data_IF_516140672919
#
_entry.id   IF_516140672919
#
_cell.length_a   1.000
_cell.length_b   1.000
_cell.length_c   1.000
_cell.angle_alpha   90.00
_cell.angle_beta   90.00
_cell.angle_gamma   90.00
#
_symmetry.space_group_name_H-M   'P 1'
#
loop_
_entity.id
_entity.type
_entity.pdbx_description
1 polymer ?
#
# COMPACT_ATOMS: atom_id res chain seq x y z
N UNK A 1 -13.30 -12.02 -3.89
CA UNK A 1 -11.65 -11.69 -3.50
C UNK A 1 -11.34 -12.65 -2.27
N UNK A 2 -12.40 -12.60 -1.52
CA UNK A 2 -12.30 -13.42 -0.13
C UNK A 2 -12.04 -15.02 -0.75
N UNK A 3 -12.70 -15.61 -1.40
CA UNK A 3 -12.66 -16.95 -1.75
C UNK A 3 -11.43 -17.60 -2.71
N UNK A 4 -10.89 -16.29 -3.21
CA UNK A 4 -9.59 -16.36 -3.92
C UNK A 4 -8.42 -16.37 -2.84
N UNK A 5 -8.66 -15.51 -2.57
CA UNK A 5 -7.67 -15.33 -0.90
C UNK A 5 -7.30 -16.74 -0.49
N UNK A 6 -8.18 -17.32 0.34
CA UNK A 6 -8.44 -18.70 0.62
C UNK A 6 -8.12 -19.45 -0.72
N UNK A 7 -8.42 -19.87 -1.65
CA UNK A 7 -7.57 -20.65 -2.53
C UNK A 7 -6.30 -20.76 -2.43
N UNK A 8 -5.99 -19.74 -2.88
CA UNK A 8 -4.47 -19.19 -3.16
C UNK A 8 -3.68 -19.44 -1.63
N UNK A 9 -3.93 -19.06 -0.54
CA UNK A 9 -3.96 -19.53 1.24
C UNK A 9 -3.67 -21.20 1.07
N UNK A 10 -4.67 -21.98 0.62
CA UNK A 10 -4.94 -23.60 0.44
C UNK A 10 -3.58 -23.98 0.07
N UNK A 11 -3.44 -23.11 -1.39
CA UNK A 11 -2.68 -23.62 -2.41
C UNK A 11 -0.99 -23.93 -1.70
N UNK A 12 -1.27 -23.04 -0.85
CA UNK A 12 0.46 -22.66 -0.35
C UNK A 12 0.78 -23.77 0.48
N UNK A 13 -0.55 -23.92 1.57
CA UNK A 13 -0.36 -24.79 2.96
C UNK A 13 -0.28 -26.12 2.39
N UNK A 14 -0.94 -26.80 1.53
CA UNK A 14 -0.73 -27.91 0.55
C UNK A 14 0.18 -28.10 -0.02
N UNK A 15 1.60 -26.49 -0.15
CA UNK A 15 3.03 -27.37 -0.26
C UNK A 15 3.82 -26.99 0.93
N UNK A 16 3.33 -26.99 2.29
CA UNK A 16 4.17 -27.05 3.53
C UNK A 16 4.52 -25.35 3.37
N UNK A 17 3.75 -24.54 3.15
CA UNK A 17 4.14 -22.85 3.10
C UNK A 17 3.15 -22.44 4.22
N UNK A 18 3.67 -22.07 4.78
CA UNK A 18 2.39 -21.22 6.61
C UNK A 18 1.56 -20.09 5.96
N UNK A 19 0.83 -20.01 6.26
CA UNK A 19 0.15 -18.75 5.68
C UNK A 19 1.09 -17.20 6.38
N UNK A 20 1.71 -17.48 7.57
CA UNK A 20 2.41 -16.67 8.02
C UNK A 20 3.59 -16.15 6.94
N UNK A 21 3.68 -16.48 5.99
CA UNK A 21 4.41 -16.48 5.50
C UNK A 21 4.22 -15.31 4.32
N UNK A 22 3.19 -15.55 4.19
CA UNK A 22 1.93 -14.92 3.01
C UNK A 22 1.38 -13.48 3.12
N UNK A 23 1.73 -12.39 1.98
CA UNK A 23 0.95 -11.39 2.38
C UNK A 23 -0.33 -11.55 0.89
N UNK A 24 -1.48 -11.62 1.33
CA UNK A 24 -2.06 -11.54 0.23
C UNK A 24 -2.49 -9.94 -0.37
N UNK A 25 -2.07 -9.79 -1.57
CA UNK A 25 -2.08 -8.86 -2.18
C UNK A 25 -3.40 -8.35 -2.97
N UNK A 26 -3.85 -7.49 -2.86
CA UNK A 26 -5.32 -6.42 -2.85
C UNK A 26 -5.16 -5.10 -3.48
N UNK A 27 -5.73 -4.95 -4.55
CA UNK A 27 -5.77 -3.20 -4.91
C UNK A 27 -6.66 -2.54 -3.81
N UNK A 28 -6.31 -1.77 -2.84
CA UNK A 28 -6.76 -0.45 -2.41
C UNK A 28 -8.14 0.49 -2.65
N UNK A 29 -9.11 -0.10 -3.31
CA UNK A 29 -10.74 -0.11 -3.40
C UNK A 29 -11.33 -0.04 -2.11
N UNK A 30 -12.25 0.65 -2.17
CA UNK A 30 -13.32 -0.06 -0.97
C UNK A 30 -13.82 -1.54 -0.85
N UNK A 31 -13.83 -2.67 -1.88
CA UNK A 31 -14.19 -3.28 -1.77
C UNK A 31 -12.91 -4.53 -1.38
N UNK A 32 -12.07 -3.81 -1.91
CA UNK A 32 -10.57 -4.08 -1.67
C UNK A 32 -9.63 -4.31 -0.04
N UNK A 33 -10.27 -3.27 0.19
CA UNK A 33 -9.81 -3.19 1.91
C UNK A 33 -11.11 -3.46 2.49
N UNK A 34 -12.53 -3.50 2.60
CA UNK A 34 -13.64 -4.42 3.18
C UNK A 34 -13.27 -6.04 3.25
N UNK A 35 -12.75 -6.49 1.88
CA UNK A 35 -12.39 -7.92 1.92
C UNK A 35 -11.09 -8.18 2.86
N UNK A 36 -9.65 -7.38 3.16
CA UNK A 36 -8.93 -7.44 3.56
C UNK A 36 -9.27 -7.39 5.01
N UNK A 37 -10.05 -6.27 5.73
CA UNK A 37 -10.61 -6.73 6.85
C UNK A 37 -11.28 -8.28 7.47
N UNK A 38 -11.94 -8.88 6.49
CA UNK A 38 -12.26 -10.00 6.88
C UNK A 38 -11.03 -11.19 6.87
N UNK A 39 -10.17 -11.30 5.68
CA UNK A 39 -9.44 -11.72 6.00
C UNK A 39 -8.32 -11.55 7.42
N UNK A 40 -7.95 -10.46 7.10
CA UNK A 40 -7.15 -10.20 8.39
C UNK A 40 -7.72 -10.38 9.86
N UNK A 41 -8.88 -10.57 10.23
CA UNK A 41 -9.59 -11.61 11.08
C UNK A 41 -9.46 -12.64 11.29
N UNK A 42 -9.07 -12.97 10.04
CA UNK A 42 -9.06 -15.05 9.72
C UNK A 42 -7.79 -15.50 10.13
N UNK A 43 -7.19 -14.13 10.35
CA UNK A 43 -5.15 -14.43 10.38
C UNK A 43 -4.36 -14.62 8.87
N UNK A 44 -5.03 -13.89 7.80
CA UNK A 44 -4.87 -13.70 6.28
C UNK A 44 -4.28 -12.60 6.22
N UNK A 45 -2.84 -12.54 6.24
CA UNK A 45 -2.33 -10.81 6.34
C UNK A 45 -2.35 -10.66 4.88
N UNK A 46 -2.55 -9.25 4.68
CA UNK A 46 -2.79 -8.44 3.80
C UNK A 46 -1.85 -7.52 3.07
N UNK A 47 -1.43 -7.21 1.57
CA UNK A 47 -0.54 -5.97 1.54
C UNK A 47 -2.11 -5.47 0.33
N UNK A 48 -1.99 -4.11 0.97
CA UNK A 48 -3.24 -3.40 0.03
C UNK A 48 -2.01 -2.11 -0.89
N UNK A 49 -2.32 -2.55 -1.94
CA UNK A 49 -1.86 -1.94 -3.50
C UNK A 49 -2.23 -1.26 -4.02
N UNK A 50 -1.74 -0.10 -5.01
CA UNK A 50 -2.23 0.99 -6.00
C UNK A 50 -3.26 2.33 -5.31
N UNK A 51 -2.23 2.39 -3.86
CA UNK A 51 -2.58 3.15 -2.78
C UNK A 51 -2.38 4.39 -3.74
N UNK A 52 -2.93 5.63 -3.37
CA UNK A 52 -2.71 6.91 -4.29
C UNK A 52 -3.10 7.73 -3.22
N UNK A 53 -4.51 7.93 -2.72
CA UNK A 53 -5.15 8.47 -1.93
C UNK A 53 -4.77 8.62 -0.18
N UNK A 54 -4.71 9.63 0.30
CA UNK A 54 -5.07 9.74 1.91
C UNK A 54 -6.09 8.99 2.49
N UNK A 55 -7.11 9.06 1.81
CA UNK A 55 -8.55 8.53 1.90
C UNK A 55 -8.39 6.93 2.12
N UNK A 56 -7.71 6.46 1.09
CA UNK A 56 -7.14 5.23 1.24
C UNK A 56 -6.00 4.39 2.30
N UNK A 57 -5.37 5.17 2.26
CA UNK A 57 -4.05 5.00 3.70
C UNK A 57 -5.09 5.23 5.28
N UNK A 58 -6.14 5.79 5.26
CA UNK A 58 -7.10 5.97 6.70
C UNK A 58 -7.46 4.51 6.23
N UNK A 59 -8.12 4.61 5.86
CA UNK A 59 -9.56 3.24 5.41
C UNK A 59 -8.56 2.15 5.68
N UNK A 60 -7.66 1.83 5.12
CA UNK A 60 -6.50 0.79 5.30
C UNK A 60 -6.14 0.19 6.40
N UNK A 61 -6.01 1.65 7.55
CA UNK A 61 -5.65 1.40 9.07
C UNK A 61 -6.79 1.12 9.95
N UNK A 62 -7.69 1.97 9.19
CA UNK A 62 -9.04 1.37 10.38
C UNK A 62 -9.58 0.29 10.02
N UNK A 63 -9.19 -0.38 8.82
CA UNK A 63 -9.50 -1.81 8.42
C UNK A 63 -8.30 -2.79 8.66
N UNK A 64 -7.25 -2.40 9.64
CA UNK A 64 -6.32 -2.93 10.64
C UNK A 64 -5.62 -4.08 10.04
N UNK A 65 -5.42 -3.57 8.13
CA UNK A 65 -4.69 -4.14 7.22
C UNK A 65 -3.34 -4.89 8.00
N UNK A 66 -2.48 -5.65 7.73
CA UNK A 66 -0.97 -5.39 7.81
C UNK A 66 -0.17 -4.76 7.09
N UNK A 67 0.30 -5.15 5.82
CA UNK A 67 0.57 -3.88 5.18
C UNK A 67 0.30 -3.05 3.94
N UNK A 68 0.61 -1.81 3.69
CA UNK A 68 -0.24 -1.05 2.82
C UNK A 68 1.10 -0.73 1.64
N UNK A 69 0.99 -0.68 0.56
CA UNK A 69 2.09 -0.47 -0.75
C UNK A 69 1.49 0.99 -1.40
N UNK A 70 1.86 2.14 -0.62
CA UNK A 70 1.83 3.31 -1.64
C UNK A 70 2.59 3.38 -2.66
N UNK A 71 1.74 3.52 -3.69
CA UNK A 71 2.71 3.97 -5.16
C UNK A 71 3.47 5.55 -5.01
N UNK A 72 4.69 5.37 -5.15
CA UNK A 72 5.90 6.85 -5.11
C UNK A 72 5.96 7.38 -6.62
N UNK A 73 6.52 6.75 -7.01
CA UNK A 73 6.81 6.97 -8.55
C UNK A 73 5.34 6.91 -9.41
N UNK A 74 4.60 6.31 -9.19
CA UNK A 74 3.78 6.76 -10.32
C UNK A 74 2.49 8.00 -9.60
N UNK A 75 2.79 8.35 -9.19
CA UNK A 75 1.95 9.96 -8.47
C UNK A 75 3.33 10.91 -8.95
N UNK A 76 4.62 10.79 -8.91
CA UNK A 76 5.43 11.51 -10.14
C UNK A 76 4.84 11.57 -11.70
N UNK A 77 4.75 10.51 -11.72
CA UNK A 77 4.42 10.45 -13.69
C UNK A 77 3.03 11.30 -14.08
N UNK A 78 2.26 10.94 -12.88
CA UNK A 78 0.87 11.72 -13.34
C UNK A 78 1.19 13.25 -12.62
N UNK A 79 1.75 13.60 -12.15
CA UNK A 79 1.96 14.97 -11.73
C UNK A 79 2.98 15.94 -13.62
N UNK A 80 3.79 14.86 -13.82
CA UNK A 80 4.65 15.51 -14.22
C UNK A 80 3.75 15.37 -16.09
N UNK A 81 2.98 14.61 -15.79
CA UNK A 81 2.11 14.90 -17.01
C UNK A 81 1.35 15.98 -17.12
N UNK A 82 0.47 15.93 -16.48
CA UNK A 82 -0.37 16.90 -15.59
C UNK A 82 0.03 18.63 -15.79
N UNK A 83 1.37 18.61 -15.42
CA UNK A 83 2.36 19.64 -15.12
C UNK A 83 3.40 19.73 -15.72
N UNK A 84 3.49 19.41 -17.21
CA UNK A 84 4.74 19.57 -17.76
C UNK A 84 6.09 20.29 -17.47
N UNK A 85 5.71 21.67 -17.40
CA UNK A 85 6.40 22.96 -16.74
C UNK A 85 7.55 22.95 -15.67
N UNK A 86 6.71 22.20 -14.35
CA UNK A 86 7.39 21.87 -13.24
C UNK A 86 8.12 20.50 -13.19
N UNK A 87 7.54 19.61 -14.18
CA UNK A 87 8.24 18.32 -13.71
C UNK A 87 10.15 18.08 -13.62
N UNK A 88 10.63 19.42 -13.82
CA UNK A 88 12.21 19.06 -13.11
C UNK A 88 12.30 19.58 -11.64
N UNK A 89 11.05 20.45 -11.28
CA UNK A 89 11.17 20.61 -9.74
C UNK A 89 10.84 19.57 -8.91
N UNK A 90 9.64 18.56 -9.39
CA UNK A 90 9.47 17.21 -8.84
C UNK A 90 10.46 16.53 -8.05
N UNK A 91 11.32 16.43 -7.11
CA UNK A 91 12.58 16.23 -7.17
C UNK A 91 12.69 15.30 -5.63
N UNK A 92 13.22 14.56 -5.09
CA UNK A 92 13.70 14.34 -3.59
C UNK A 92 11.87 14.57 -2.33
N UNK A 93 12.81 15.59 -1.62
CA UNK A 93 11.61 15.73 -0.43
C UNK A 93 10.51 16.60 -1.39
N UNK A 94 10.69 17.17 -2.46
CA UNK A 94 9.30 17.97 -3.12
C UNK A 94 8.37 16.74 -4.25
N UNK A 95 9.07 15.94 -4.44
CA UNK A 95 8.26 14.73 -5.05
C UNK A 95 6.99 14.26 -4.62
N UNK A 96 5.67 14.59 -5.53
CA UNK A 96 4.50 15.01 -4.97
C UNK A 96 4.32 13.17 -4.74
N UNK A 97 4.50 11.71 -4.61
CA UNK A 97 4.60 10.68 -4.15
C UNK A 97 5.51 10.60 -2.84
N UNK A 98 6.71 11.20 -2.57
CA UNK A 98 7.60 11.60 -1.37
C UNK A 98 6.47 11.96 -0.37
N UNK A 99 6.24 12.86 -0.64
CA UNK A 99 5.61 13.79 0.17
C UNK A 99 4.12 12.69 0.73
N UNK A 100 3.28 12.15 0.00
CA UNK A 100 2.06 11.50 -0.31
C UNK A 100 2.40 10.21 1.12
N UNK A 101 3.51 9.60 0.48
CA UNK A 101 4.29 8.53 1.56
C UNK A 101 4.78 9.23 2.87
N UNK A 102 4.82 10.35 3.40
CA UNK A 102 5.63 10.47 4.34
C UNK A 102 4.34 11.04 4.97
N UNK A 103 3.25 11.69 4.65
CA UNK A 103 1.69 12.14 4.97
C UNK A 103 1.73 10.85 5.34
N UNK A 104 1.19 9.98 4.97
CA UNK A 104 0.75 8.67 5.31
C UNK A 104 1.47 8.14 6.58
N UNK A 105 2.66 7.82 6.39
CA UNK A 105 3.70 7.35 7.62
C UNK A 105 3.05 7.86 9.18
N UNK A 106 3.45 9.37 8.81
CA UNK A 106 3.46 10.16 9.89
C UNK A 106 2.07 10.18 10.60
N UNK A 107 0.91 10.21 9.68
CA UNK A 107 -0.36 9.98 10.11
C UNK A 107 -0.81 8.39 10.70
N UNK A 108 -0.04 7.37 10.64
CA UNK A 108 0.29 6.05 11.23
C UNK A 108 0.57 5.98 12.36
N UNK A 109 1.43 6.94 12.20
CA UNK A 109 2.80 6.73 13.85
C UNK A 109 1.90 7.87 14.83
N UNK A 110 1.62 8.83 14.51
CA UNK A 110 1.05 9.92 15.16
C UNK A 110 -0.26 8.61 15.64
N UNK A 111 -1.23 8.27 15.04
CA UNK A 111 -2.15 7.42 15.90
C UNK A 111 -1.94 6.58 15.97
N UNK A 112 -0.47 5.35 16.04
CA UNK A 112 -0.28 4.02 16.99
C UNK A 112 -1.25 3.00 15.69
N UNK A 113 -1.43 2.87 14.67
CA UNK A 113 -1.09 2.36 13.76
C UNK A 113 -0.56 1.51 12.99
N UNK A 114 -0.58 -0.08 13.66
CA UNK A 114 0.31 -1.21 13.14
C UNK A 114 0.51 -1.56 12.17
N UNK A 115 -0.02 -1.32 10.89
CA UNK A 115 0.15 -1.46 9.55
C UNK A 115 1.26 -1.08 8.97
N UNK A 116 2.28 -1.96 8.88
CA UNK A 116 3.37 -1.38 7.39
C UNK A 116 3.10 -0.45 6.66
N UNK A 117 4.08 0.58 6.40
CA UNK A 117 4.07 1.17 5.14
C UNK A 117 5.18 0.65 4.67
N UNK A 118 5.00 0.34 3.67
CA UNK A 118 6.01 -0.22 2.55
C UNK A 118 5.90 0.70 1.41
N UNK A 119 6.53 2.05 1.47
CA UNK A 119 6.99 2.33 -0.32
C UNK A 119 7.33 1.78 -1.30
N UNK A 120 6.34 1.85 -2.58
CA UNK A 120 6.46 1.20 -3.63
C UNK A 120 6.35 2.07 -5.11
N UNK A 121 7.20 1.32 -5.87
CA UNK A 121 7.19 1.52 -7.24
C UNK A 121 7.48 3.03 -7.60
N UNK A 122 8.94 2.65 -7.29
CA UNK A 122 9.95 4.44 -7.48
C UNK A 122 10.20 4.37 -8.90
N UNK A 123 10.55 5.42 -9.20
CA UNK A 123 11.41 5.85 -10.54
C UNK A 123 13.00 5.78 -10.38
N UNK A 124 13.34 6.63 -9.26
CA UNK A 124 14.97 6.99 -9.23
C UNK A 124 15.38 6.99 -7.69
N UNK A 125 16.39 6.64 -7.11
CA UNK A 125 17.02 6.73 -6.04
C UNK A 125 16.97 7.86 -4.89
N UNK A 126 16.11 9.18 -5.40
CA UNK A 126 16.39 10.01 -4.54
C UNK A 126 14.79 10.36 -4.27
N UNK A 127 14.15 9.40 -4.42
CA UNK A 127 12.80 9.01 -3.61
C UNK A 127 12.69 7.90 -2.87
N UNK A 128 13.94 7.27 -2.53
CA UNK A 128 14.37 6.25 -1.62
C UNK A 128 15.20 6.95 -0.59
N UNK A 129 15.74 7.79 -0.66
CA UNK A 129 16.75 8.52 0.32
C UNK A 129 16.50 9.60 0.99
#
# INVERSE_FOLDING_TARGET
MIEKAHLIIKMYEERGVSRSRVYIKLAATWEGIQAARVLEQEQISCNLTLLFSFAQAVACAQANVSLISPFVGRILDWYKKEQPTKADSLVGAADPGVISLTKIYNYYKQHGYKTIVMGASFRNAGEIL
#
